data_IF_407832010799
#
_entry.id   IF_407832010799
#
_cell.length_a   1.000
_cell.length_b   1.000
_cell.length_c   1.000
_cell.angle_alpha   90.00
_cell.angle_beta   90.00
_cell.angle_gamma   90.00
#
_symmetry.space_group_name_H-M   'P 1'
#
loop_
_entity.id
_entity.type
_entity.pdbx_description
1 polymer ?
#
# COMPACT_ATOMS: atom_id res chain seq x y z
N UNK A 1 7.90 13.14 -33.93
CA UNK A 1 7.78 13.67 -32.09
C UNK A 1 8.94 14.86 -32.87
N UNK A 2 8.47 15.88 -32.11
CA UNK A 2 8.96 17.67 -32.41
C UNK A 2 9.87 18.09 -31.71
N UNK A 3 11.03 17.84 -32.03
CA UNK A 3 12.35 18.17 -31.01
C UNK A 3 11.87 19.88 -31.05
N UNK A 4 11.61 20.32 -30.27
CA UNK A 4 11.65 21.86 -30.03
C UNK A 4 12.98 22.70 -29.89
N UNK A 5 14.36 22.33 -30.54
CA UNK A 5 15.40 23.17 -30.12
C UNK A 5 15.56 24.69 -29.77
N UNK A 6 14.67 24.83 -29.02
CA UNK A 6 14.72 26.46 -28.67
C UNK A 6 15.21 26.42 -27.41
N UNK A 7 16.41 26.47 -27.24
CA UNK A 7 17.06 26.48 -25.81
C UNK A 7 17.14 27.57 -24.83
N UNK A 8 16.08 28.55 -25.20
CA UNK A 8 15.23 29.58 -23.96
C UNK A 8 14.37 28.28 -23.67
N UNK A 9 13.73 28.26 -24.05
CA UNK A 9 12.49 27.31 -23.90
C UNK A 9 13.01 26.00 -22.93
N UNK A 10 14.11 24.97 -23.26
CA UNK A 10 14.82 24.04 -22.31
C UNK A 10 15.11 24.65 -21.22
N UNK A 11 16.09 25.77 -21.48
CA UNK A 11 16.46 26.37 -20.18
C UNK A 11 15.49 26.90 -19.13
N UNK A 12 14.65 27.77 -19.49
CA UNK A 12 13.00 27.88 -18.68
C UNK A 12 12.77 26.76 -18.07
N UNK A 13 12.02 25.31 -18.76
CA UNK A 13 11.54 24.40 -18.19
C UNK A 13 12.73 23.69 -17.23
N UNK A 14 14.01 24.07 -17.32
CA UNK A 14 14.93 23.24 -16.42
C UNK A 14 14.75 24.33 -15.21
N UNK A 15 14.83 25.95 -15.57
CA UNK A 15 14.41 26.54 -13.70
C UNK A 15 13.58 26.11 -13.21
N UNK A 16 12.21 25.83 -14.09
CA UNK A 16 10.85 25.93 -13.92
C UNK A 16 11.01 24.39 -12.43
N UNK A 17 11.35 23.24 -13.11
CA UNK A 17 11.70 22.27 -12.78
C UNK A 17 12.62 22.09 -11.25
N UNK A 18 13.88 22.88 -11.43
CA UNK A 18 14.43 23.12 -10.18
C UNK A 18 13.52 23.81 -9.28
N UNK A 19 13.35 25.22 -9.40
CA UNK A 19 12.21 25.97 -9.08
C UNK A 19 11.49 24.72 -7.74
N UNK A 20 10.67 24.81 -8.70
CA UNK A 20 9.24 23.19 -8.06
C UNK A 20 9.75 22.47 -7.10
N UNK A 21 10.86 21.90 -7.46
CA UNK A 21 12.00 20.79 -6.56
C UNK A 21 12.61 21.58 -5.44
N UNK A 22 12.84 22.79 -5.42
CA UNK A 22 13.20 23.43 -4.10
C UNK A 22 11.92 24.05 -3.08
N UNK A 23 10.70 24.07 -4.24
CA UNK A 23 9.65 24.37 -3.51
C UNK A 23 9.11 22.92 -2.49
N UNK A 24 9.11 21.87 -3.23
CA UNK A 24 8.58 20.41 -2.43
C UNK A 24 9.84 20.13 -1.42
N UNK A 25 11.23 21.12 -1.23
CA UNK A 25 11.61 20.62 -0.47
C UNK A 25 11.85 21.37 0.55
N UNK A 26 12.02 22.53 0.38
CA UNK A 26 11.71 23.95 1.56
C UNK A 26 10.58 24.39 1.85
N UNK A 27 9.41 23.74 1.23
CA UNK A 27 7.53 24.58 1.76
C UNK A 27 7.74 22.96 2.49
N UNK A 28 8.10 22.93 3.80
CA UNK A 28 7.26 21.42 4.73
C UNK A 28 5.72 21.43 4.45
N UNK A 29 5.34 20.59 3.60
CA UNK A 29 3.92 19.91 3.55
C UNK A 29 3.74 19.48 4.56
N UNK A 30 2.34 19.87 5.37
CA UNK A 30 1.89 19.15 6.26
C UNK A 30 1.68 17.39 5.77
N UNK A 31 2.65 16.45 6.45
CA UNK A 31 3.22 15.59 5.82
C UNK A 31 4.11 14.86 5.78
N UNK A 32 5.67 15.74 5.54
CA UNK A 32 6.89 15.14 5.52
C UNK A 32 7.01 14.51 7.16
N UNK A 33 6.46 12.98 7.27
CA UNK A 33 7.32 12.55 8.52
C UNK A 33 8.36 12.36 8.35
N UNK A 34 8.93 12.91 9.76
CA UNK A 34 10.48 13.11 10.20
C UNK A 34 10.93 11.51 10.42
N UNK A 35 12.14 11.25 10.11
CA UNK A 35 12.78 9.97 10.31
C UNK A 35 12.55 9.28 11.71
N UNK A 36 12.15 9.90 12.71
CA UNK A 36 11.85 9.46 13.85
C UNK A 36 10.03 8.98 13.98
N UNK A 37 9.09 10.05 13.11
CA UNK A 37 8.31 9.58 13.61
C UNK A 37 7.73 8.49 12.70
N UNK A 38 8.11 8.86 11.43
CA UNK A 38 8.48 7.61 10.41
C UNK A 38 8.67 6.09 11.33
N UNK A 39 9.49 5.93 12.53
CA UNK A 39 10.38 4.54 13.05
C UNK A 39 8.74 4.51 13.71
N UNK A 40 8.59 5.47 14.28
CA UNK A 40 7.33 5.32 14.90
C UNK A 40 6.06 4.72 15.02
N UNK A 41 5.83 5.23 13.25
CA UNK A 41 4.85 4.43 12.84
C UNK A 41 5.20 3.09 12.13
N UNK A 42 6.40 2.82 11.78
CA UNK A 42 6.34 1.49 11.37
C UNK A 42 7.48 0.34 12.14
N UNK A 43 8.00 0.65 13.23
CA UNK A 43 8.35 -0.35 14.48
C UNK A 43 7.26 -0.17 15.31
N UNK A 44 6.83 -0.86 16.02
CA UNK A 44 6.33 -1.18 17.32
C UNK A 44 6.92 -2.53 18.20
N UNK A 45 7.17 -1.71 19.20
CA UNK A 45 7.72 -2.82 20.18
C UNK A 45 6.95 -3.68 21.40
N UNK A 46 7.14 -5.22 21.12
CA UNK A 46 6.72 -5.95 21.85
C UNK A 46 7.32 -6.64 23.07
N UNK A 47 6.96 -6.08 24.29
CA UNK A 47 8.05 -7.00 24.97
C UNK A 47 8.02 -8.32 25.75
N UNK A 48 9.08 -9.20 25.28
CA UNK A 48 9.03 -10.51 25.75
C UNK A 48 8.31 -10.64 27.07
N UNK A 49 7.59 -11.65 27.25
CA UNK A 49 6.41 -12.12 28.00
C UNK A 49 4.98 -11.62 27.76
N UNK A 50 4.80 -10.89 27.39
CA UNK A 50 3.70 -10.57 26.28
C UNK A 50 3.11 -11.21 25.32
N UNK A 51 1.83 -11.35 25.06
CA UNK A 51 1.56 -12.73 23.47
C UNK A 51 1.87 -11.58 22.42
N UNK A 52 2.30 -12.43 21.50
CA UNK A 52 2.23 -12.03 20.12
C UNK A 52 0.84 -12.17 19.34
N UNK A 53 0.14 -13.11 19.79
CA UNK A 53 -0.93 -13.32 19.35
C UNK A 53 -2.46 -12.62 19.70
N UNK A 54 -1.87 -12.51 21.24
CA UNK A 54 -3.05 -11.19 21.29
C UNK A 54 -2.92 -9.69 21.25
N UNK A 55 -1.71 -9.36 20.79
CA UNK A 55 -0.94 -8.42 19.69
C UNK A 55 -2.02 -8.47 18.88
N UNK A 56 -1.83 -9.24 18.11
CA UNK A 56 -2.43 -9.72 17.13
C UNK A 56 -3.89 -9.53 17.01
N UNK A 57 -4.65 -10.19 17.73
CA UNK A 57 -6.30 -10.25 18.27
C UNK A 57 -7.18 -8.77 18.31
N UNK A 58 -6.19 -7.77 19.04
CA UNK A 58 -6.17 -6.33 19.64
C UNK A 58 -6.41 -5.58 18.18
N UNK A 59 -5.96 -6.24 16.64
CA UNK A 59 -5.77 -5.01 15.60
C UNK A 59 -7.43 -5.19 14.93
N UNK A 60 -8.29 -4.33 15.24
CA UNK A 60 -9.55 -3.90 14.82
C UNK A 60 -9.62 -3.52 13.48
N UNK A 61 -8.54 -2.76 12.70
CA UNK A 61 -8.54 -2.22 11.57
C UNK A 61 -7.49 -2.94 10.85
N UNK A 62 -7.83 -2.59 9.19
CA UNK A 62 -6.74 -2.98 8.25
C UNK A 62 -5.56 -2.04 8.67
N UNK A 63 -4.80 -2.22 9.30
CA UNK A 63 -3.58 -1.21 9.63
C UNK A 63 -2.36 -1.24 8.20
N UNK A 64 -1.57 -0.39 8.00
CA UNK A 64 -0.66 -0.97 6.81
C UNK A 64 0.77 -1.31 7.41
N UNK A 65 1.25 -2.14 7.01
CA UNK A 65 2.25 -3.22 6.85
C UNK A 65 2.80 -2.47 7.80
N UNK A 66 3.27 -3.01 8.91
CA UNK A 66 4.12 -2.30 9.96
C UNK A 66 5.46 -3.78 10.48
N UNK A 67 6.94 -3.75 11.18
CA UNK A 67 7.35 -3.73 11.84
C UNK A 67 7.45 -4.06 13.40
N UNK A 68 6.84 -5.81 13.82
CA UNK A 68 7.08 -5.82 15.21
C UNK A 68 8.10 -6.59 15.51
N UNK A 69 8.83 -5.45 16.56
CA UNK A 69 10.35 -5.89 17.05
C UNK A 69 9.97 -6.81 18.70
N UNK A 70 9.91 -7.66 18.69
CA UNK A 70 9.75 -8.60 20.46
C UNK A 70 11.40 -8.57 20.94
N UNK A 71 11.13 -8.36 22.00
CA UNK A 71 12.53 -8.14 23.06
C UNK A 71 12.20 -7.85 24.35
N UNK A 72 13.05 -8.28 25.14
CA UNK A 72 12.91 -8.09 26.69
C UNK A 72 13.20 -6.49 27.10
N UNK A 73 13.38 -5.54 25.81
CA UNK A 73 13.87 -4.31 26.22
C UNK A 73 14.15 -3.92 24.73
N UNK A 74 14.27 -2.35 24.27
CA UNK A 74 14.67 -1.99 23.49
C UNK A 74 15.62 -1.94 22.57
N UNK A 75 16.71 -2.16 23.16
CA UNK A 75 18.03 -2.96 23.19
C UNK A 75 18.45 -4.09 23.51
N UNK A 76 17.31 -5.20 23.53
CA UNK A 76 17.41 -6.67 23.93
C UNK A 76 16.08 -6.86 22.47
N UNK A 77 16.36 -6.67 21.70
CA UNK A 77 15.38 -7.33 20.82
C UNK A 77 15.55 -8.30 19.66
N UNK A 78 15.18 -9.46 20.00
CA UNK A 78 16.10 -11.06 19.05
C UNK A 78 15.26 -11.65 17.71
N UNK A 79 13.71 -10.50 18.09
CA UNK A 79 12.80 -11.12 16.61
C UNK A 79 12.40 -10.29 16.55
N UNK A 80 11.99 -10.06 14.97
CA UNK A 80 11.13 -9.38 13.76
C UNK A 80 10.23 -10.07 13.13
N UNK A 81 8.84 -9.40 13.15
CA UNK A 81 7.77 -10.13 12.26
C UNK A 81 7.27 -8.73 11.79
N UNK A 82 6.69 -9.28 10.55
CA UNK A 82 5.87 -8.36 9.50
C UNK A 82 4.59 -8.54 10.02
N UNK A 83 3.86 -7.56 10.29
CA UNK A 83 2.39 -7.94 10.58
C UNK A 83 1.53 -7.20 9.62
N UNK A 84 0.46 -7.80 8.71
CA UNK A 84 -0.49 -7.72 7.60
C UNK A 84 -2.13 -8.47 7.82
N UNK A 85 -2.77 -7.64 7.85
CA UNK A 85 -4.02 -8.21 8.50
C UNK A 85 -4.23 -9.07 9.55
N UNK A 86 -3.90 -8.91 10.84
CA UNK A 86 -3.80 -9.69 11.62
C UNK A 86 -2.77 -10.83 11.84
N UNK A 87 -1.70 -10.85 10.56
CA UNK A 87 -1.10 -12.22 10.74
C UNK A 87 0.47 -11.27 10.98
N UNK A 88 1.26 -11.81 11.82
CA UNK A 88 2.68 -12.08 11.90
C UNK A 88 3.78 -12.76 11.10
N UNK A 89 4.49 -12.37 10.28
CA UNK A 89 5.28 -12.90 9.10
C UNK A 89 6.62 -12.74 10.01
N UNK A 90 7.18 -14.47 10.62
CA UNK A 90 8.43 -14.03 11.30
C UNK A 90 9.56 -13.80 9.83
N UNK A 91 10.73 -12.72 10.24
CA UNK A 91 11.39 -12.40 9.27
C UNK A 91 12.34 -12.85 8.92
N UNK A 92 12.94 -14.60 9.52
CA UNK A 92 13.77 -15.27 8.72
C UNK A 92 12.75 -16.74 7.70
N UNK A 93 11.99 -16.51 7.61
CA UNK A 93 10.89 -17.64 6.41
C UNK A 93 10.69 -17.18 5.46
N UNK A 94 11.16 -17.16 4.15
CA UNK A 94 11.12 -16.70 3.09
C UNK A 94 10.21 -17.39 2.27
N UNK A 95 9.59 -18.53 2.88
CA UNK A 95 8.46 -19.47 2.22
C UNK A 95 7.17 -18.69 2.76
N UNK A 96 7.04 -18.80 3.85
CA UNK A 96 5.83 -18.27 4.42
C UNK A 96 5.13 -16.42 3.71
N UNK A 97 6.40 -16.06 3.23
CA UNK A 97 6.09 -14.34 2.11
C UNK A 97 5.93 -14.49 0.93
N UNK A 98 5.98 -16.23 0.08
CA UNK A 98 5.35 -16.61 -1.32
C UNK A 98 4.08 -16.82 -1.21
N UNK A 99 3.46 -17.96 0.12
CA UNK A 99 2.61 -18.29 -0.23
C UNK A 99 1.03 -16.86 0.52
N UNK A 100 1.28 -16.43 1.50
CA UNK A 100 0.61 -14.77 1.87
C UNK A 100 0.47 -14.21 0.47
N UNK A 101 1.65 -13.46 -0.20
CA UNK A 101 1.57 -12.50 -1.26
C UNK A 101 0.38 -13.41 -2.41
N UNK A 102 0.61 -14.45 -2.50
CA UNK A 102 0.04 -15.39 -3.94
C UNK A 102 -1.30 -15.50 -3.41
N UNK A 103 -2.16 -15.52 -2.02
CA UNK A 103 -2.93 -15.68 -1.56
C UNK A 103 -3.74 -14.52 -1.65
N UNK A 104 -3.02 -13.48 -1.65
CA UNK A 104 -3.55 -11.78 -1.63
C UNK A 104 -3.79 -11.60 -2.66
N UNK A 105 -2.86 -11.95 -3.59
CA UNK A 105 -3.26 -12.05 -4.90
C UNK A 105 -4.59 -12.72 -5.33
N UNK A 106 -4.85 -13.86 -5.28
CA UNK A 106 -6.12 -14.65 -5.45
C UNK A 106 -6.97 -13.93 -4.95
N UNK A 107 -7.15 -13.57 -3.30
CA UNK A 107 -8.78 -12.78 -3.08
C UNK A 107 -9.08 -11.60 -3.81
N UNK A 108 -7.85 -11.16 -4.16
CA UNK A 108 -8.25 -9.30 -4.95
C UNK A 108 -8.56 -10.27 -6.22
N UNK A 109 -8.40 -11.01 -7.22
CA UNK A 109 -8.26 -11.08 -8.73
C UNK A 109 -10.11 -11.95 -8.31
N UNK A 110 -10.73 -12.40 -7.29
CA UNK A 110 -12.25 -12.77 -7.43
C UNK A 110 -12.86 -11.72 -6.70
N UNK A 111 -12.63 -10.16 -6.64
CA UNK A 111 -13.88 -9.50 -6.62
C UNK A 111 -13.29 -8.59 -7.77
N UNK A 112 -12.43 -8.90 -8.86
CA UNK A 112 -12.30 -7.58 -10.39
C UNK A 112 -13.50 -8.55 -11.44
N UNK A 113 -14.09 -10.01 -10.95
CA UNK A 113 -15.02 -10.06 -11.83
C UNK A 113 -16.85 -10.76 -11.04
N UNK A 114 -16.89 -8.94 -11.02
CA UNK A 114 -18.35 -8.76 -11.25
C UNK A 114 -18.33 -7.95 -13.09
N UNK A 115 -19.67 -8.34 -13.80
CA UNK A 115 -19.79 -8.09 -14.83
C UNK A 115 -20.70 -6.82 -14.77
N UNK A 116 -19.95 -5.69 -15.43
CA UNK A 116 -21.19 -4.28 -15.64
C UNK A 116 -21.81 -4.88 -16.92
N UNK A 117 -23.02 -3.85 -16.57
CA UNK A 117 -24.25 -4.25 -17.24
C UNK A 117 -24.39 -3.78 -18.50
N UNK A 118 -24.75 -4.25 -19.66
CA UNK A 118 -25.55 -3.84 -20.81
C UNK A 118 -27.00 -3.53 -21.02
N UNK A 119 -27.39 -2.74 -20.49
CA UNK A 119 -28.59 -1.82 -20.51
C UNK A 119 -28.95 -0.98 -22.35
N UNK A 120 -29.06 -1.71 -23.44
CA UNK A 120 -29.16 -1.23 -24.10
C UNK A 120 -31.12 -1.91 -24.84
N UNK A 121 -31.86 -1.15 -24.63
CA UNK A 121 -33.33 -0.95 -25.32
C UNK A 121 -33.01 -0.36 -26.78
N UNK A 122 -32.89 -1.05 -28.06
CA UNK A 122 -34.05 -0.37 -28.84
C UNK A 122 -34.20 -2.12 -30.07
N UNK A 123 -35.34 -1.59 -30.05
CA UNK A 123 -35.85 -1.96 -31.58
C UNK A 123 -36.56 -3.37 -31.83
N UNK A 124 -38.06 -3.45 -31.48
CA UNK A 124 -39.09 -4.41 -32.33
C UNK A 124 -39.27 -5.18 -32.94
N UNK A 125 -39.89 -6.41 -32.36
CA UNK A 125 -41.45 -6.92 -33.48
C UNK A 125 -42.60 -7.98 -32.72
N UNK A 126 -43.26 -6.95 -32.46
CA UNK A 126 -44.93 -7.76 -32.79
C UNK A 126 -45.11 -8.48 -33.55
N UNK A 127 -45.13 -9.84 -33.65
CA UNK A 127 -45.95 -10.97 -34.03
C UNK A 127 -46.35 -11.57 -33.66
N UNK A 128 -47.28 -11.43 -33.36
CA UNK A 128 -48.66 -12.72 -32.72
C UNK A 128 -49.18 -12.51 -33.57
N UNK A 129 -48.85 -13.85 -34.75
CA UNK A 129 -50.44 -14.45 -35.56
C UNK A 129 -50.24 -16.08 -35.73
N UNK A 130 -51.44 -16.13 -34.99
CA UNK A 130 -52.60 -17.03 -35.06
C UNK A 130 -51.37 -18.75 -35.18
N UNK A 131 -51.67 -19.65 -34.31
CA UNK A 131 -52.43 -20.90 -34.55
C UNK A 131 -53.14 -21.65 -33.49
#
# INVERSE_FOLDING_TARGET
MKHTADEAIFKEKMKQTFAYRQKMVHDPRPGKLSAKQASDYLVKFNKTGTSVQGHLDSITESLQPYLLAVGTQRSGIHKYFIVIDEHAIPYEEEIVLLNLVSEKQRKRRRWSVHPLNDDRHVGGRFHDLAK
#
